data_IF_725004144620
#
_entry.id   IF_725004144620
#
_cell.length_a   1.000
_cell.length_b   1.000
_cell.length_c   1.000
_cell.angle_alpha   90.00
_cell.angle_beta   90.00
_cell.angle_gamma   90.00
#
_symmetry.space_group_name_H-M   'P 1'
#
loop_
_entity.id
_entity.type
_entity.pdbx_description
1 polymer ?
#
# COMPACT_ATOMS: atom_id res chain seq x y z
N UNK A 1 3.10 9.69 -8.77
CA UNK A 1 3.18 8.82 -10.10
C UNK A 1 4.50 8.23 -9.02
N UNK A 2 4.65 6.81 -8.45
CA UNK A 2 5.58 6.04 -8.08
C UNK A 2 6.82 5.65 -8.48
N UNK A 3 8.12 5.71 -8.43
CA UNK A 3 9.29 5.19 -9.00
C UNK A 3 9.21 3.91 -8.57
N UNK A 4 9.49 3.01 -9.49
CA UNK A 4 9.59 1.28 -9.11
C UNK A 4 11.02 0.65 -9.44
N UNK A 5 11.81 0.47 -8.40
CA UNK A 5 13.29 0.04 -8.66
C UNK A 5 13.00 -1.56 -8.84
N UNK A 6 14.14 -2.17 -9.61
CA UNK A 6 14.15 -3.85 -9.57
C UNK A 6 13.48 -4.13 -7.87
N UNK A 7 14.06 -3.67 -7.01
CA UNK A 7 14.15 -4.26 -5.79
C UNK A 7 12.78 -4.50 -5.44
N UNK A 8 11.84 -3.65 -5.87
CA UNK A 8 10.14 -4.18 -5.65
C UNK A 8 10.12 -5.55 -6.49
N UNK A 9 10.58 -5.98 -7.09
CA UNK A 9 10.02 -6.96 -8.21
C UNK A 9 10.11 -8.32 -7.16
N UNK A 10 11.32 -8.33 -6.29
CA UNK A 10 11.37 -9.31 -5.28
C UNK A 10 10.41 -9.15 -4.05
N UNK A 11 9.88 -7.66 -3.62
CA UNK A 11 9.00 -7.69 -2.47
C UNK A 11 7.55 -7.80 -2.91
N UNK A 12 7.19 -7.47 -4.17
CA UNK A 12 5.87 -8.30 -4.88
C UNK A 12 5.86 -9.30 -5.18
N UNK A 13 6.72 -10.58 -5.26
CA UNK A 13 6.95 -12.01 -5.33
C UNK A 13 6.63 -12.33 -3.85
N UNK A 14 7.16 -11.69 -2.97
CA UNK A 14 6.58 -12.25 -1.54
C UNK A 14 5.76 -12.05 -1.22
N UNK A 15 5.50 -10.60 -1.63
CA UNK A 15 3.81 -10.46 -1.19
C UNK A 15 2.63 -11.82 -2.03
N UNK A 16 3.08 -11.89 -3.15
CA UNK A 16 2.36 -12.79 -4.16
C UNK A 16 2.22 -14.28 -2.88
N UNK A 17 3.21 -14.70 -2.66
CA UNK A 17 3.93 -16.08 -1.86
C UNK A 17 3.06 -16.02 -1.22
N UNK A 18 3.13 -15.19 0.17
CA UNK A 18 2.49 -14.69 1.49
C UNK A 18 0.89 -14.72 1.04
N UNK A 19 0.15 -13.77 -0.13
CA UNK A 19 -1.18 -13.98 -0.27
C UNK A 19 -1.49 -15.22 -0.79
N UNK A 20 -0.88 -15.89 -1.54
CA UNK A 20 -1.67 -17.29 -1.85
C UNK A 20 -1.48 -18.28 -0.60
N UNK A 21 -0.42 -18.50 0.13
CA UNK A 21 0.07 -19.82 0.89
C UNK A 21 -0.86 -19.08 2.26
N UNK A 22 -1.58 -17.81 2.32
CA UNK A 22 -2.51 -17.37 3.85
C UNK A 22 -3.85 -17.97 3.27
N UNK A 23 -4.31 -17.90 2.11
CA UNK A 23 -5.82 -17.74 1.51
C UNK A 23 -6.34 -16.60 1.74
N UNK A 24 -5.58 -15.66 1.71
CA UNK A 24 -6.64 -14.18 2.50
C UNK A 24 -7.07 -13.44 0.59
N UNK A 25 -8.06 -12.79 0.87
CA UNK A 25 -9.04 -12.00 -0.49
C UNK A 25 -7.87 -10.79 -0.51
N UNK A 26 -7.09 -10.09 0.25
CA UNK A 26 -6.17 -8.84 0.01
C UNK A 26 -5.16 -8.93 0.65
N UNK A 27 -3.95 -7.97 0.19
CA UNK A 27 -2.95 -7.47 0.27
C UNK A 27 -2.82 -6.43 -0.09
N UNK A 28 -2.25 -5.31 0.83
CA UNK A 28 -1.81 -4.16 0.28
C UNK A 28 0.25 -3.93 0.53
N UNK A 29 0.25 -3.62 -0.37
CA UNK A 29 1.75 -3.76 -0.53
C UNK A 29 2.29 -1.88 0.44
N UNK A 30 3.08 -2.23 1.34
CA UNK A 30 3.47 -0.75 2.59
C UNK A 30 4.48 -0.51 2.55
N UNK A 31 4.80 0.87 3.11
CA UNK A 31 6.22 1.32 3.32
C UNK A 31 6.05 1.74 4.54
N UNK A 32 7.09 1.92 5.75
CA UNK A 32 6.99 2.87 6.49
C UNK A 32 7.40 4.39 5.68
N UNK A 33 6.60 5.06 6.53
CA UNK A 33 7.09 6.79 6.14
C UNK A 33 8.48 7.14 5.89
N UNK A 34 9.06 6.66 6.96
CA UNK A 34 10.61 6.85 7.46
C UNK A 34 11.52 6.72 5.44
N UNK A 35 10.90 5.81 5.32
CA UNK A 35 11.42 5.09 3.93
C UNK A 35 11.23 5.86 2.61
N UNK A 36 10.03 7.11 2.67
CA UNK A 36 9.97 7.72 1.46
C UNK A 36 10.69 9.09 1.30
N UNK A 37 11.19 9.26 0.32
CA UNK A 37 11.68 9.91 0.03
C UNK A 37 11.14 11.54 0.17
N UNK A 38 9.59 11.81 -0.08
CA UNK A 38 8.42 12.84 0.60
C UNK A 38 8.68 12.73 1.84
N UNK A 39 9.89 13.46 2.73
CA UNK A 39 8.91 13.47 4.25
C UNK A 39 8.02 13.94 4.44
N UNK A 40 6.86 14.65 3.43
CA UNK A 40 6.26 15.17 3.96
C UNK A 40 4.39 14.63 3.63
N UNK A 41 4.74 13.24 2.67
CA UNK A 41 4.21 12.21 3.11
C UNK A 41 3.64 11.31 4.50
N UNK A 42 1.96 11.63 4.60
CA UNK A 42 1.26 10.94 5.40
C UNK A 42 1.05 9.76 5.16
N UNK A 43 1.08 8.92 6.64
CA UNK A 43 0.75 7.60 6.57
C UNK A 43 -0.54 7.18 5.94
N UNK A 44 -1.35 6.19 5.15
CA UNK A 44 -2.49 5.76 5.09
C UNK A 44 -2.88 4.52 6.43
N UNK A 45 -2.21 3.97 6.56
CA UNK A 45 -2.27 2.84 7.22
C UNK A 45 -1.35 2.70 8.33
N UNK A 46 -1.82 1.95 9.33
CA UNK A 46 -0.99 1.36 10.92
C UNK A 46 -0.75 -0.22 10.51
N UNK A 47 0.50 -0.85 10.55
CA UNK A 47 0.63 -1.84 10.20
C UNK A 47 1.18 -3.44 11.53
N UNK A 48 0.33 -4.15 12.03
CA UNK A 48 0.53 -5.15 13.13
C UNK A 48 0.17 -6.22 12.39
N UNK A 49 1.24 -7.43 12.33
CA UNK A 49 1.24 -8.49 12.25
C UNK A 49 0.32 -9.06 10.97
N UNK A 50 0.36 -7.81 9.96
CA UNK A 50 0.11 -7.98 8.45
C UNK A 50 -1.28 -7.53 8.28
N UNK A 51 -1.48 -7.22 9.62
CA UNK A 51 -2.76 -6.29 9.37
C UNK A 51 -3.19 -5.00 9.47
N UNK A 52 -3.31 -4.34 8.66
CA UNK A 52 -4.14 -2.98 8.54
C UNK A 52 -4.82 -2.10 9.26
N UNK A 53 -4.67 -1.16 10.26
CA UNK A 53 -5.43 -0.42 10.72
C UNK A 53 -5.61 0.76 10.45
N UNK A 54 -6.39 1.94 10.83
CA UNK A 54 -6.09 3.33 10.57
C UNK A 54 -6.08 3.71 12.11
N UNK A 55 -5.91 4.65 12.53
CA UNK A 55 -5.82 5.75 13.48
C UNK A 55 -5.45 7.26 13.07
N UNK A 56 -5.31 8.03 14.41
CA UNK A 56 -5.00 9.39 14.30
C UNK A 56 -3.60 9.72 13.73
N UNK A 57 -2.90 8.85 13.44
CA UNK A 57 -1.31 8.81 13.27
C UNK A 57 -0.75 7.18 12.94
N UNK A 58 -0.66 7.22 11.30
CA UNK A 58 -0.43 6.22 10.66
C UNK A 58 0.96 6.54 10.02
N UNK A 59 1.69 5.12 10.21
CA UNK A 59 2.89 5.56 9.84
C UNK A 59 3.37 4.35 8.49
N UNK A 60 1.93 3.84 7.99
CA UNK A 60 2.68 2.97 6.75
C UNK A 60 2.02 3.72 5.45
N UNK A 61 2.50 4.03 4.43
CA UNK A 61 2.11 4.59 2.84
C UNK A 61 1.72 3.34 2.23
N UNK A 62 0.46 3.21 1.30
CA UNK A 62 0.16 2.44 0.81
C UNK A 62 1.12 2.89 -0.60
N UNK A 63 1.40 1.95 -1.31
CA UNK A 63 2.41 1.82 -2.27
C UNK A 63 2.32 2.32 -4.02
N UNK A 64 0.85 2.06 -3.84
CA UNK A 64 0.24 1.47 -5.30
C UNK A 64 -0.27 0.18 -5.19
N UNK A 65 0.51 -0.78 -5.05
CA UNK A 65 1.01 -1.91 -5.04
C UNK A 65 -0.34 -3.03 -4.29
N UNK A 66 -1.11 -3.54 -4.83
CA UNK A 66 -2.17 -4.72 -4.18
C UNK A 66 -2.71 -5.64 -4.85
N UNK A 67 -3.04 -6.49 -4.41
CA UNK A 67 -3.79 -7.92 -4.45
C UNK A 67 -5.07 -7.65 -3.94
N UNK A 68 -5.90 -8.23 -5.00
CA UNK A 68 -7.53 -8.29 -4.85
C UNK A 68 -8.10 -8.94 -5.75
N UNK A 69 -8.85 -10.00 -4.43
CA UNK A 69 -9.99 -10.99 -4.88
C UNK A 69 -11.09 -10.25 -5.30
N UNK A 70 -10.93 -10.55 -6.98
CA UNK A 70 -12.10 -10.22 -7.72
C UNK A 70 -13.43 -10.04 -6.83
N UNK A 71 -13.79 -11.35 -5.90
CA UNK A 71 -14.93 -11.93 -4.97
C UNK A 71 -15.67 -10.81 -4.17
N UNK A 72 -14.55 -9.77 -3.77
CA UNK A 72 -14.73 -8.43 -3.02
C UNK A 72 -15.44 -7.25 -3.39
N UNK A 73 -15.48 -7.49 -5.11
CA UNK A 73 -16.06 -6.25 -5.65
C UNK A 73 -17.56 -6.72 -6.13
N UNK A 74 -17.60 -8.44 -5.92
CA UNK A 74 -19.40 -8.88 -6.95
C UNK A 74 -20.64 -8.26 -6.00
N UNK A 75 -20.48 -7.74 -4.60
CA UNK A 75 -21.52 -7.08 -3.90
C UNK A 75 -21.75 -5.22 -3.83
N UNK A 76 -20.88 -5.00 -4.98
CA UNK A 76 -21.07 -4.35 -4.58
C UNK A 76 -21.66 -3.55 -6.18
N UNK A 77 -22.91 -2.47 -5.87
CA UNK A 77 -24.26 -2.55 -7.03
C UNK A 77 -24.02 -1.18 -7.75
N UNK A 78 -22.86 -0.64 -7.39
CA UNK A 78 -22.46 0.88 -7.91
C UNK A 78 -21.53 0.58 -8.91
N UNK A 79 -22.48 1.42 -10.42
CA UNK A 79 -21.18 2.00 -11.20
C UNK A 79 -19.62 2.70 -10.99
N UNK A 80 -19.72 3.49 -10.18
CA UNK A 80 -18.48 4.13 -9.30
C UNK A 80 -18.49 3.91 -7.51
N UNK A 81 -17.09 3.62 -7.58
CA UNK A 81 -17.04 3.49 -6.20
C UNK A 81 -15.31 3.59 -6.14
N UNK A 82 -15.18 4.19 -4.74
CA UNK A 82 -13.93 3.98 -4.57
C UNK A 82 -13.44 3.03 -3.60
N UNK A 83 -12.61 2.50 -3.80
CA UNK A 83 -11.46 1.72 -3.49
C UNK A 83 -11.22 1.49 -1.76
N UNK A 84 -11.14 2.88 -1.31
CA UNK A 84 -11.13 3.25 -0.22
C UNK A 84 -12.42 2.41 0.49
N UNK A 85 -13.80 2.74 0.10
CA UNK A 85 -14.97 2.04 0.40
C UNK A 85 -14.60 0.58 1.06
N UNK A 86 -13.74 -0.42 0.32
CA UNK A 86 -13.57 -1.40 0.30
C UNK A 86 -12.54 -1.82 1.33
N UNK A 87 -11.90 -0.70 1.70
CA UNK A 87 -10.57 -1.08 2.35
C UNK A 87 -11.04 -0.62 3.78
N UNK A 88 -12.10 0.53 4.37
CA UNK A 88 -12.46 0.33 5.35
C UNK A 88 -13.68 -0.74 5.70
N UNK A 89 -14.24 -1.05 5.20
CA UNK A 89 -15.25 -2.11 5.57
C UNK A 89 -14.38 -2.90 5.98
N UNK A 90 -12.86 -3.70 5.19
CA UNK A 90 -12.05 -4.94 5.40
C UNK A 90 -11.37 -4.56 6.95
N UNK A 91 -11.50 -2.93 7.13
CA UNK A 91 -10.40 -2.57 8.36
C UNK A 91 -11.63 -2.45 9.32
N UNK A 92 -12.53 -2.17 9.40
CA UNK A 92 -13.66 -2.69 10.07
C UNK A 92 -13.89 -4.32 10.76
N UNK A 93 -13.33 -4.72 10.07
CA UNK A 93 -13.72 -6.51 10.38
C UNK A 93 -12.07 -7.37 10.33
N UNK A 94 -11.29 -6.41 11.08
CA UNK A 94 -10.05 -6.71 10.51
C UNK A 94 -9.07 -7.75 9.75
N UNK A 95 -9.52 -7.58 8.22
CA UNK A 95 -9.77 -8.27 7.73
C UNK A 95 -8.41 -7.78 6.40
N UNK A 96 -7.99 -6.32 6.32
CA UNK A 96 -7.76 -5.84 5.41
C UNK A 96 -5.72 -6.16 5.78
N UNK A 97 -5.38 -6.92 4.87
CA UNK A 97 -3.95 -7.55 5.13
C UNK A 97 -2.98 -6.66 4.27
N UNK A 98 -1.70 -6.55 5.11
CA UNK A 98 -0.63 -5.74 4.53
C UNK A 98 0.53 -6.13 4.29
N UNK A 99 1.45 -5.78 3.53
CA UNK A 99 2.78 -6.54 3.14
C UNK A 99 3.88 -5.18 3.04
N UNK A 100 4.48 -5.26 4.34
CA UNK A 100 5.80 -4.04 4.61
C UNK A 100 6.80 -4.74 3.12
N UNK A 101 6.70 -3.37 2.77
CA UNK A 101 8.42 -3.46 1.97
C UNK A 101 9.64 -2.47 2.82
N UNK A 102 10.46 -2.87 2.03
CA UNK A 102 11.96 -2.30 3.24
C UNK A 102 12.57 -1.77 2.58
N UNK A 103 12.37 -1.39 0.98
CA UNK A 103 12.91 -0.27 -0.16
C UNK A 103 12.44 0.95 0.17
N UNK A 104 13.60 1.68 -0.31
CA UNK A 104 13.36 3.18 -0.30
C UNK A 104 11.95 3.12 -0.99
N UNK A 105 11.27 4.46 -0.78
CA UNK A 105 9.54 4.93 -1.83
C UNK A 105 10.11 5.94 -2.01
N UNK A 106 9.77 5.77 -3.39
CA UNK A 106 9.57 7.26 -4.14
C UNK A 106 8.41 7.57 -4.62
N UNK A 107 7.62 8.49 -4.20
CA UNK A 107 6.33 9.13 -4.97
C UNK A 107 6.16 10.38 -5.19
N UNK A 108 6.33 10.77 -6.86
CA UNK A 108 6.35 12.16 -7.14
C UNK A 108 4.94 12.75 -6.67
N UNK A 109 5.07 13.83 -5.94
CA UNK A 109 3.51 14.65 -5.57
C UNK A 109 3.67 16.05 -6.18
N UNK A 110 5.10 16.29 -5.83
CA UNK A 110 4.60 17.70 -7.04
C UNK A 110 6.43 18.14 -8.02
N UNK A 111 6.08 18.94 -8.19
CA UNK A 111 7.41 19.88 -9.14
C UNK A 111 8.62 19.49 -7.80
N UNK A 112 8.24 20.79 -7.06
CA UNK A 112 9.74 20.16 -6.01
C UNK A 112 10.12 19.11 -6.16
N UNK A 113 9.39 17.70 -5.76
CA UNK A 113 10.09 16.39 -5.72
C UNK A 113 10.64 15.43 -6.84
N UNK A 114 9.80 15.83 -7.87
CA UNK A 114 10.82 15.67 -9.28
C UNK A 114 11.64 16.56 -9.41
N UNK A 115 12.13 17.79 -8.80
CA UNK A 115 13.51 17.76 -9.47
C UNK A 115 14.15 17.75 -8.26
N UNK A 116 14.04 17.57 -6.75
CA UNK A 116 14.83 16.81 -5.67
C UNK A 116 15.08 15.22 -6.69
N UNK A 117 14.37 14.31 -7.17
CA UNK A 117 14.40 13.30 -7.34
C UNK A 117 15.60 13.07 -8.66
N UNK A 118 15.50 14.14 -9.54
CA UNK A 118 16.32 14.17 -10.64
C UNK A 118 17.83 14.42 -10.34
N UNK A 119 17.92 15.19 -9.12
CA UNK A 119 19.29 15.46 -8.98
C UNK A 119 19.59 14.14 -8.28
N UNK A 120 19.15 13.29 -7.49
CA UNK A 120 19.29 12.24 -6.80
C UNK A 120 20.10 10.64 -7.77
N UNK A 121 19.03 10.77 -9.12
CA UNK A 121 19.85 9.46 -9.92
C UNK A 121 20.76 10.16 -10.77
#
# INVERSE_FOLDING_TARGET
>A
DTVWSIDYLNCIKEMENFYFSKKIQNILMVVNKDLSFDKKLKGDFNLKKNLLSKGDENQSIYTGCQILNKNLLKNINKKIFSINEIWNALVKKNNLFGFESVNKFSHVTDLEIYNKLLKSY
#
